data_IF_322031154215
#
_entry.id   IF_322031154215
#
_cell.length_a   1.000
_cell.length_b   1.000
_cell.length_c   1.000
_cell.angle_alpha   90.00
_cell.angle_beta   90.00
_cell.angle_gamma   90.00
#
_symmetry.space_group_name_H-M   'P 1'
#
loop_
_entity.id
_entity.type
_entity.pdbx_description
1 polymer ?
#
# COMPACT_ATOMS: atom_id res chain seq x y z
N UNK A 1 15.63 4.33 -10.28
CA UNK A 1 15.03 3.57 -10.40
C UNK A 1 15.67 2.77 -11.64
N UNK A 2 15.68 3.64 -12.90
CA UNK A 2 16.39 3.06 -13.63
C UNK A 2 17.65 2.11 -14.08
N UNK A 3 18.41 2.18 -12.93
CA UNK A 3 19.45 1.18 -12.48
C UNK A 3 19.17 0.06 -11.92
N UNK A 4 17.87 -0.19 -10.71
CA UNK A 4 17.31 -1.32 -10.50
C UNK A 4 16.46 -2.10 -11.76
N UNK A 5 15.69 -1.40 -12.49
CA UNK A 5 15.52 -1.97 -13.58
C UNK A 5 16.67 -2.71 -14.97
N UNK A 6 17.69 -1.55 -15.04
CA UNK A 6 18.73 -2.27 -15.40
C UNK A 6 19.45 -4.16 -14.98
N UNK A 7 19.31 -3.45 -13.94
CA UNK A 7 19.98 -4.67 -13.38
C UNK A 7 19.21 -5.92 -13.18
N UNK A 8 18.21 -5.71 -13.01
CA UNK A 8 16.72 -6.94 -12.98
C UNK A 8 17.25 -7.09 -14.59
N UNK A 9 17.06 -6.63 -15.52
CA UNK A 9 17.73 -6.99 -16.99
C UNK A 9 18.29 -8.09 -17.24
N UNK A 10 20.16 -7.72 -16.60
CA UNK A 10 21.32 -8.30 -16.30
C UNK A 10 20.69 -9.19 -16.02
N UNK A 11 20.03 -9.88 -14.43
CA UNK A 11 19.65 -10.98 -13.52
C UNK A 11 19.09 -11.57 -14.86
N UNK A 12 18.24 -11.42 -15.61
CA UNK A 12 17.24 -12.13 -16.13
C UNK A 12 17.88 -12.71 -17.15
N UNK A 13 19.27 -11.72 -17.92
CA UNK A 13 19.78 -12.50 -19.27
C UNK A 13 21.23 -13.80 -18.76
N UNK A 14 21.40 -13.50 -17.29
CA UNK A 14 22.41 -14.18 -16.42
C UNK A 14 21.32 -15.49 -16.07
N UNK A 15 20.13 -15.50 -15.74
CA UNK A 15 19.77 -16.81 -15.36
C UNK A 15 19.10 -17.61 -16.56
N UNK A 16 18.73 -17.29 -17.74
CA UNK A 16 18.40 -17.73 -18.85
C UNK A 16 20.07 -18.43 -18.96
N UNK A 17 20.85 -18.00 -18.75
CA UNK A 17 22.10 -18.91 -19.07
C UNK A 17 23.02 -18.56 -19.92
N UNK A 18 22.91 -16.94 -20.43
CA UNK A 18 23.70 -16.17 -21.30
C UNK A 18 25.10 -15.88 -20.16
N UNK A 19 26.02 -17.26 -20.90
CA UNK A 19 27.31 -16.76 -20.30
C UNK A 19 28.06 -16.40 -21.01
N UNK A 20 28.00 -15.50 -22.07
CA UNK A 20 28.78 -14.81 -23.18
C UNK A 20 27.94 -13.60 -23.50
N UNK A 21 27.97 -12.75 -22.69
CA UNK A 21 27.57 -11.14 -22.98
C UNK A 21 28.17 -10.82 -23.95
N UNK A 22 28.11 -11.30 -25.44
CA UNK A 22 28.21 -10.40 -26.74
C UNK A 22 27.77 -8.94 -26.20
N UNK A 23 28.02 -7.87 -27.14
CA UNK A 23 27.09 -6.55 -26.99
C UNK A 23 26.04 -6.58 -27.01
N UNK A 24 25.18 -6.65 -25.97
CA UNK A 24 24.00 -6.18 -26.26
C UNK A 24 23.25 -4.83 -26.13
N UNK A 25 22.35 -4.75 -26.99
CA UNK A 25 21.71 -3.10 -26.85
C UNK A 25 20.07 -3.55 -26.17
N UNK A 26 19.90 -3.34 -25.57
CA UNK A 26 18.37 -3.58 -24.30
C UNK A 26 17.58 -2.24 -25.05
N UNK A 27 16.50 -1.78 -25.13
CA UNK A 27 15.77 -0.99 -25.22
C UNK A 27 13.94 -1.52 -24.93
N UNK A 28 14.57 -0.78 -23.54
CA UNK A 28 13.25 -1.35 -22.36
C UNK A 28 12.48 -0.29 -21.83
N UNK A 29 11.21 -0.30 -21.70
CA UNK A 29 10.74 1.47 -21.27
C UNK A 29 8.98 0.62 -20.21
N UNK A 30 8.85 1.26 -20.02
CA UNK A 30 7.04 1.02 -19.12
C UNK A 30 6.37 1.88 -19.45
N UNK A 31 5.30 1.12 -20.21
CA UNK A 31 3.97 1.77 -20.91
C UNK A 31 3.04 2.55 -19.25
N UNK A 32 2.89 1.90 -18.67
CA UNK A 32 2.14 2.32 -17.61
C UNK A 32 3.40 2.96 -16.06
N UNK A 33 3.30 3.90 -15.42
CA UNK A 33 3.86 4.53 -14.95
C UNK A 33 3.87 3.94 -13.38
N UNK A 34 2.50 3.23 -13.06
CA UNK A 34 2.42 2.34 -11.98
C UNK A 34 2.27 1.03 -12.44
N UNK A 35 2.99 0.30 -12.00
CA UNK A 35 2.60 -1.38 -12.11
C UNK A 35 2.79 -2.36 -10.87
N UNK A 36 1.78 -3.09 -10.83
CA UNK A 36 2.04 -3.87 -9.12
C UNK A 36 0.85 -4.50 -8.87
N UNK A 37 0.60 -4.73 -7.77
CA UNK A 37 -0.26 -5.71 -6.83
C UNK A 37 -0.84 -4.97 -6.35
N UNK A 38 -2.11 -5.00 -6.06
CA UNK A 38 -3.51 -4.34 -5.14
C UNK A 38 -3.96 -5.58 -4.13
N UNK A 39 -3.12 -6.08 -2.54
CA UNK A 39 -3.36 -6.95 -2.14
C UNK A 39 -5.09 -5.76 -1.18
N UNK A 40 -6.22 -6.46 -1.73
CA UNK A 40 -7.40 -5.87 -1.39
C UNK A 40 -8.70 -7.11 -1.27
N UNK A 41 -8.76 -8.42 -1.60
CA UNK A 41 -9.29 -8.92 -0.98
C UNK A 41 -10.18 -9.52 -0.04
N UNK A 42 -10.99 -10.45 0.32
CA UNK A 42 -11.40 -10.57 1.39
C UNK A 42 -10.62 -12.21 1.63
N UNK A 43 -10.87 -12.86 3.19
CA UNK A 43 -9.90 -13.79 3.17
C UNK A 43 -9.19 -13.98 3.95
N UNK A 44 -7.78 -14.63 4.56
CA UNK A 44 -6.97 -14.49 5.55
C UNK A 44 -5.81 -14.01 4.20
N UNK A 45 -5.49 -12.91 5.15
CA UNK A 45 -4.16 -12.07 4.22
C UNK A 45 -3.01 -12.56 3.75
N UNK A 46 -2.44 -12.37 3.40
CA UNK A 46 -1.09 -13.16 2.78
C UNK A 46 0.04 -12.75 4.22
N UNK A 47 0.89 -13.41 4.58
CA UNK A 47 1.41 -13.66 5.54
C UNK A 47 2.44 -12.75 5.12
N UNK A 48 3.23 -12.11 6.52
CA UNK A 48 4.51 -10.92 6.72
C UNK A 48 5.56 -11.70 5.86
N UNK A 49 6.05 -12.79 5.25
CA UNK A 49 7.10 -13.56 4.66
C UNK A 49 6.50 -13.53 3.15
N UNK A 50 5.26 -13.83 3.08
CA UNK A 50 4.78 -13.61 1.77
C UNK A 50 4.64 -12.46 1.27
N UNK A 51 4.61 -11.33 2.04
CA UNK A 51 4.33 -9.71 1.36
C UNK A 51 5.94 -9.56 0.98
N UNK A 52 6.65 -9.68 1.74
CA UNK A 52 8.26 -9.89 1.35
C UNK A 52 8.94 -10.37 0.47
N UNK A 53 8.28 -12.02 -0.01
CA UNK A 53 9.08 -12.41 -1.12
C UNK A 53 8.21 -11.74 -2.43
N UNK A 54 6.66 -11.23 -2.74
CA UNK A 54 6.18 -10.19 -3.38
C UNK A 54 7.27 -9.07 -3.83
N UNK A 55 7.40 -8.75 -2.85
CA UNK A 55 8.45 -7.23 -3.19
C UNK A 55 9.60 -7.93 -3.39
N UNK A 56 10.34 -8.78 -3.35
CA UNK A 56 11.40 -8.79 -4.06
C UNK A 56 11.05 -9.67 -5.20
N UNK A 57 10.09 -10.11 -5.75
CA UNK A 57 9.62 -10.95 -6.90
C UNK A 57 9.21 -9.10 -8.05
N UNK A 58 8.44 -8.33 -7.02
CA UNK A 58 8.17 -7.03 -7.50
C UNK A 58 9.17 -6.22 -8.33
N UNK A 59 10.37 -6.46 -7.60
CA UNK A 59 11.68 -5.51 -8.60
C UNK A 59 12.36 -6.61 -9.47
N UNK A 60 12.41 -7.86 -9.42
CA UNK A 60 12.56 -8.82 -10.16
C UNK A 60 12.02 -8.84 -11.62
N UNK A 61 10.87 -8.23 -11.33
CA UNK A 61 10.21 -8.32 -12.71
C UNK A 61 9.67 -6.66 -13.32
N UNK A 62 10.49 -5.72 -12.77
CA UNK A 62 9.91 -4.23 -12.64
C UNK A 62 9.21 -3.63 -12.30
N UNK A 63 8.08 -4.63 -11.39
CA UNK A 63 6.63 -3.69 -10.71
C UNK A 63 7.08 -3.00 -9.63
N UNK A 64 6.80 -1.74 -9.18
CA UNK A 64 7.00 -0.59 -8.06
C UNK A 64 6.22 -0.51 -7.36
N UNK A 65 4.32 -0.63 -7.50
CA UNK A 65 3.51 -0.52 -6.53
C UNK A 65 2.68 -1.37 -5.99
N UNK A 66 2.79 -1.47 -4.29
CA UNK A 66 2.14 -2.33 -3.86
C UNK A 66 1.08 -1.67 -2.80
N UNK A 67 -0.33 -2.17 -3.12
CA UNK A 67 -1.36 -1.57 -2.32
C UNK A 67 -1.75 -2.12 -1.31
N UNK A 68 -1.47 -2.34 0.07
CA UNK A 68 -1.84 -2.77 1.33
C UNK A 68 -3.14 -2.28 1.08
N UNK A 69 -4.28 -2.84 1.63
CA UNK A 69 -5.67 -3.04 1.92
C UNK A 69 -6.28 -4.16 2.03
N UNK A 70 -6.18 -5.03 2.50
CA UNK A 70 -6.48 -6.16 3.04
C UNK A 70 -8.04 -6.35 3.57
N UNK A 71 -8.88 -7.16 3.19
CA UNK A 71 -10.55 -6.80 3.84
C UNK A 71 -10.80 -7.39 4.85
N UNK A 72 -9.79 -8.11 5.33
CA UNK A 72 -9.99 -9.10 6.67
C UNK A 72 -9.38 -8.22 7.70
N UNK A 73 -8.18 -6.95 7.46
CA UNK A 73 -7.75 -6.55 8.28
C UNK A 73 -8.00 -5.54 8.72
N UNK A 74 -8.90 -5.61 10.50
CA UNK A 74 -9.39 -4.94 11.10
C UNK A 74 -9.25 -3.36 11.05
N UNK A 75 -7.83 -3.40 10.96
CA UNK A 75 -7.14 -1.82 10.99
C UNK A 75 -6.99 -1.19 9.87
N UNK A 76 -7.27 -1.40 8.74
CA UNK A 76 -7.59 -1.34 7.46
C UNK A 76 -9.40 -0.57 7.51
N UNK A 77 -10.02 -1.51 8.37
CA UNK A 77 -11.46 -1.05 7.36
C UNK A 77 -12.37 -1.27 9.13
N UNK A 78 -13.05 -2.50 9.85
CA UNK A 78 -13.72 -2.17 11.09
C UNK A 78 -13.59 -1.47 11.84
N UNK A 79 -11.68 -1.11 12.28
CA UNK A 79 -11.12 -0.47 12.99
C UNK A 79 -10.25 0.31 12.99
N UNK A 80 -10.73 1.19 11.95
CA UNK A 80 -9.68 1.96 10.86
C UNK A 80 -9.06 3.17 11.55
N UNK A 81 -9.53 3.39 13.16
CA UNK A 81 -9.16 4.68 13.75
C UNK A 81 -8.05 4.08 14.61
N UNK A 82 -8.39 2.41 15.17
CA UNK A 82 -7.30 2.38 15.84
C UNK A 82 -5.52 2.08 15.60
N UNK A 83 -4.94 2.59 16.22
CA UNK A 83 -3.91 1.97 15.83
C UNK A 83 -3.35 0.53 15.86
N UNK A 84 -2.59 0.14 15.13
CA UNK A 84 -2.20 -1.42 14.86
C UNK A 84 -1.31 -1.58 16.18
N UNK A 85 -1.81 -3.06 16.55
CA UNK A 85 -1.32 -3.76 18.45
C UNK A 85 0.37 -3.49 18.24
N UNK A 86 0.99 -3.32 19.24
CA UNK A 86 2.48 -3.56 19.19
C UNK A 86 2.58 -5.49 19.00
N UNK A 87 1.92 -6.47 20.10
CA UNK A 87 1.84 -7.37 20.02
C UNK A 87 0.62 -8.31 19.63
N UNK A 88 0.59 -9.45 18.76
CA UNK A 88 -0.75 -10.07 18.57
C UNK A 88 -0.66 -11.26 19.46
N UNK A 89 -2.06 -11.35 20.11
CA UNK A 89 -2.20 -12.62 20.60
C UNK A 89 -2.49 -13.79 19.42
N UNK A 90 -2.12 -15.18 20.02
CA UNK A 90 -2.18 -16.84 19.10
C UNK A 90 -3.23 -16.40 18.25
N UNK A 91 -4.51 -16.14 18.67
CA UNK A 91 -6.06 -15.99 17.64
C UNK A 91 -5.59 -15.01 16.29
N UNK A 92 -5.10 -13.95 16.64
CA UNK A 92 -4.77 -12.44 16.15
C UNK A 92 -3.69 -13.30 14.71
N UNK A 93 -2.62 -13.86 14.98
CA UNK A 93 -1.93 -14.57 14.06
C UNK A 93 -2.07 -15.70 13.91
N UNK A 94 -3.70 -16.37 14.22
CA UNK A 94 -4.39 -17.50 13.43
C UNK A 94 -4.97 -16.73 12.40
N UNK A 95 -5.48 -15.30 12.71
CA UNK A 95 -6.39 -14.87 11.51
C UNK A 95 -5.27 -13.99 10.73
N UNK A 96 -4.25 -14.56 10.37
CA UNK A 96 -3.24 -13.16 9.53
C UNK A 96 -2.96 -11.85 9.91
N UNK A 97 -3.70 -11.57 11.10
CA UNK A 97 -3.36 -9.97 11.61
C UNK A 97 -2.47 -9.48 11.68
N UNK A 98 -1.54 -8.01 11.35
CA UNK A 98 -0.22 -8.08 11.42
C UNK A 98 -0.04 -7.02 12.92
N UNK A 99 0.83 -6.62 13.26
CA UNK A 99 1.12 -5.68 14.58
C UNK A 99 2.26 -4.86 13.41
N UNK A 100 2.85 -3.95 14.58
CA UNK A 100 3.52 -2.88 13.68
C UNK A 100 4.85 -3.17 13.60
N UNK A 101 5.32 -4.40 14.14
CA UNK A 101 6.98 -4.88 13.81
C UNK A 101 6.62 -5.50 12.29
N UNK A 102 5.78 -5.81 12.26
CA UNK A 102 5.32 -6.70 10.74
C UNK A 102 5.31 -5.70 9.54
N UNK A 103 4.97 -4.62 9.82
CA UNK A 103 4.57 -3.31 8.56
C UNK A 103 5.78 -2.45 8.67
N UNK A 104 6.48 -2.24 9.89
CA UNK A 104 7.87 -1.79 9.69
C UNK A 104 8.62 -2.51 8.74
N UNK A 105 8.81 -4.02 9.39
CA UNK A 105 9.71 -5.37 8.18
C UNK A 105 9.35 -4.54 6.69
N UNK A 106 7.64 -4.57 6.48
CA UNK A 106 7.19 -4.70 4.83
C UNK A 106 8.18 -3.24 4.65
N UNK A 107 7.86 -1.98 5.12
CA UNK A 107 8.46 -1.00 4.33
C UNK A 107 9.68 -1.11 4.49
N UNK A 108 10.44 -1.44 5.46
CA UNK A 108 12.09 -1.75 5.59
C UNK A 108 12.33 -2.11 3.93
N UNK A 109 12.03 -4.01 3.50
CA UNK A 109 11.88 -4.60 2.45
C UNK A 109 11.64 -3.98 0.94
N UNK A 110 10.09 -3.02 1.26
CA UNK A 110 10.07 -2.03 0.43
C UNK A 110 10.53 -1.07 0.14
N UNK A 111 12.09 -0.25 1.16
CA UNK A 111 12.73 0.28 0.84
C UNK A 111 14.17 0.03 -0.23
N UNK A 112 14.44 -1.23 0.24
CA UNK A 112 15.72 -2.54 -0.70
C UNK A 112 14.85 -2.16 -1.96
N UNK A 113 14.04 -3.05 -1.76
CA UNK A 113 13.60 -3.81 -3.19
C UNK A 113 12.84 -2.16 -4.22
N UNK A 114 12.94 -0.81 -3.45
CA UNK A 114 12.61 0.22 -4.65
C UNK A 114 10.67 0.04 -5.22
N UNK A 115 10.02 -0.68 -4.50
CA UNK A 115 8.53 -1.24 -4.38
C UNK A 115 7.86 0.34 -3.79
N UNK A 116 7.19 1.18 -4.30
CA UNK A 116 6.78 2.01 -3.26
C UNK A 116 5.43 0.81 -2.85
N UNK A 117 5.27 1.25 -1.71
CA UNK A 117 4.32 0.71 -0.83
C UNK A 117 3.43 2.24 -0.06
N UNK A 118 2.07 1.58 -0.86
CA UNK A 118 0.54 2.21 -0.34
C UNK A 118 -0.13 1.67 0.62
N UNK A 119 -0.14 2.59 1.58
CA UNK A 119 -1.41 2.24 2.64
C UNK A 119 -2.59 2.46 2.50
N UNK A 120 -3.75 1.51 2.45
CA UNK A 120 -5.37 1.87 1.92
C UNK A 120 -5.90 2.00 3.29
N UNK A 121 -6.86 3.11 3.46
CA UNK A 121 -7.82 2.67 4.32
C UNK A 121 -9.04 2.88 3.97
N UNK A 122 -10.11 2.06 4.62
CA UNK A 122 -11.59 1.84 4.01
C UNK A 122 -12.71 2.73 5.57
N UNK A 123 -12.08 3.82 5.25
CA UNK A 123 -13.35 4.44 6.33
C UNK A 123 -15.23 4.13 6.55
N UNK A 124 -14.80 3.15 5.36
CA UNK A 124 -16.63 3.20 5.29
C UNK A 124 -17.37 4.54 5.47
N UNK A 125 -18.65 4.42 5.51
CA UNK A 125 -19.62 5.79 5.39
C UNK A 125 -19.08 6.76 6.25
N UNK A 126 -18.16 6.83 6.95
CA UNK A 126 -17.37 8.01 7.96
C UNK A 126 -17.08 9.27 6.60
N UNK A 127 -16.44 8.66 5.68
CA UNK A 127 -16.10 9.47 4.51
C UNK A 127 -17.14 10.74 4.36
N UNK A 128 -18.55 9.88 4.23
CA UNK A 128 -19.59 10.81 3.91
C UNK A 128 -20.34 11.78 5.01
N UNK A 129 -20.53 11.11 6.27
CA UNK A 129 -21.38 11.32 7.35
C UNK A 129 -20.72 11.79 8.77
N UNK A 130 -19.34 11.34 9.18
CA UNK A 130 -18.52 11.85 9.73
C UNK A 130 -18.20 13.23 9.88
N UNK A 131 -18.21 14.26 10.96
CA UNK A 131 -17.46 15.40 11.07
C UNK A 131 -15.84 15.95 11.35
N UNK A 132 -15.64 14.65 11.52
CA UNK A 132 -14.37 14.85 12.30
C UNK A 132 -12.86 13.84 11.14
N UNK A 133 -13.89 13.07 10.23
CA UNK A 133 -13.12 12.01 9.37
C UNK A 133 -11.77 12.22 8.63
N UNK A 134 -12.13 13.92 8.66
CA UNK A 134 -10.25 14.79 8.04
C UNK A 134 -9.54 14.29 8.95
N UNK A 135 -9.60 14.48 10.05
CA UNK A 135 -8.55 14.74 11.43
C UNK A 135 -8.39 13.21 11.75
N UNK A 136 -9.55 12.16 11.61
CA UNK A 136 -9.33 11.05 12.13
C UNK A 136 -8.77 10.10 11.03
N UNK A 137 -8.74 10.24 10.06
CA UNK A 137 -8.23 9.70 8.65
C UNK A 137 -6.42 10.38 8.51
N UNK A 138 -5.99 11.76 8.91
CA UNK A 138 -4.90 12.40 9.14
C UNK A 138 -4.31 11.56 10.33
N UNK A 139 -5.15 11.63 11.30
CA UNK A 139 -4.17 10.93 12.57
C UNK A 139 -3.46 9.37 12.60
N UNK A 140 -4.59 8.29 11.64
CA UNK A 140 -4.22 7.00 11.03
C UNK A 140 -3.01 7.33 10.11
N UNK A 141 -3.39 8.16 8.99
CA UNK A 141 -2.42 8.19 8.32
C UNK A 141 -0.02 8.67 9.15
N UNK A 142 -1.02 9.41 9.89
CA UNK A 142 0.62 9.74 10.71
C UNK A 142 1.14 8.36 11.43
N UNK A 143 0.12 7.64 11.97
CA UNK A 143 0.80 6.78 12.63
C UNK A 143 1.12 5.39 11.59
N UNK A 144 0.74 5.37 10.36
CA UNK A 144 1.13 4.37 9.52
C UNK A 144 2.49 5.32 8.32
N UNK A 145 2.55 6.40 8.57
CA UNK A 145 3.75 7.34 8.59
C UNK A 145 5.05 7.25 9.28
N UNK A 146 4.71 7.21 10.45
CA UNK A 146 5.69 6.19 11.58
C UNK A 146 6.06 4.89 11.53
N UNK A 147 5.35 4.18 11.27
CA UNK A 147 5.59 2.66 10.61
C UNK A 147 6.51 2.77 8.95
N UNK A 148 6.51 4.08 8.58
CA UNK A 148 7.18 3.67 7.53
C UNK A 148 6.77 3.55 5.49
N UNK A 149 5.38 3.99 6.15
CA UNK A 149 4.44 4.25 5.21
C UNK A 149 5.00 5.87 4.18
N UNK A 150 4.80 6.25 2.67
CA UNK A 150 4.88 7.18 2.68
C UNK A 150 3.90 7.30 1.35
N UNK A 151 2.92 6.70 1.20
CA UNK A 151 1.87 6.90 0.15
C UNK A 151 0.71 6.04 0.46
N UNK A 152 -0.51 6.73 0.46
CA UNK A 152 -1.71 6.36 1.08
C UNK A 152 -2.42 6.59 0.47
N UNK A 153 -3.69 5.61 0.29
CA UNK A 153 -5.32 5.54 -0.28
C UNK A 153 -6.57 5.43 0.43
N UNK A 154 -7.34 5.69 0.14
CA UNK A 154 -8.75 5.67 0.31
C UNK A 154 -9.55 4.84 -0.14
N UNK A 155 -9.95 3.48 0.18
CA UNK A 155 -10.98 2.96 -0.45
C UNK A 155 -12.20 3.16 -0.04
N UNK A 156 -13.29 3.33 -1.35
CA UNK A 156 -14.52 3.76 -1.02
C UNK A 156 -15.46 2.63 -1.53
N UNK A 157 -15.21 1.65 -1.83
CA UNK A 157 -16.10 0.20 -1.76
C UNK A 157 -16.33 -0.30 -0.90
N UNK A 158 -18.01 -0.40 -1.18
CA UNK A 158 -18.87 -1.14 -0.39
C UNK A 158 -19.76 -0.12 0.47
N UNK A 159 -19.30 1.24 -0.07
CA UNK A 159 -19.89 2.67 0.89
C UNK A 159 -21.30 2.75 0.12
N UNK A 160 -21.99 3.40 1.34
CA UNK A 160 -23.16 3.93 0.30
C UNK A 160 -23.31 5.14 -0.56
N UNK A 161 -24.45 4.42 -1.26
CA UNK A 161 -24.21 5.78 -2.39
C UNK A 161 -24.85 7.51 -1.77
N UNK A 162 -24.15 8.38 -1.79
CA UNK A 162 -25.02 9.55 -1.30
C UNK A 162 -26.29 9.70 -2.12
N UNK A 163 -27.30 9.74 -1.37
CA UNK A 163 -28.71 10.36 -1.95
C UNK A 163 -28.67 11.47 -1.99
N UNK A 164 -28.24 12.69 -2.25
CA UNK A 164 -28.02 13.78 -2.49
C UNK A 164 -27.09 14.62 -2.71
N UNK A 165 -26.97 15.97 -3.53
CA UNK A 165 -26.05 16.59 -4.28
C UNK A 165 -25.05 17.05 -2.64
N UNK A 166 -25.82 17.76 -2.07
CA UNK A 166 -25.35 18.22 -0.47
C UNK A 166 -24.29 17.01 -0.01
N UNK A 167 -24.42 15.85 0.19
CA UNK A 167 -23.76 15.03 0.74
C UNK A 167 -22.74 14.40 -0.45
N UNK A 168 -22.83 14.07 -1.63
CA UNK A 168 -21.97 14.24 -2.75
C UNK A 168 -20.66 15.37 -2.37
N UNK A 169 -21.41 16.22 -2.52
CA UNK A 169 -20.20 17.30 -2.36
C UNK A 169 -19.32 17.39 -0.58
N UNK A 170 -20.08 17.36 0.18
CA UNK A 170 -19.30 17.08 1.03
C UNK A 170 -18.19 15.92 1.67
N UNK A 171 -18.60 14.49 0.65
CA UNK A 171 -17.54 13.57 0.64
C UNK A 171 -16.83 13.86 -0.39
N UNK A 172 -16.89 14.59 -1.66
CA UNK A 172 -15.61 15.46 -2.18
C UNK A 172 -14.86 16.42 -1.34
N UNK A 173 -15.56 17.03 -0.76
CA UNK A 173 -15.12 17.93 0.29
C UNK A 173 -14.02 17.44 1.33
N UNK A 174 -14.25 16.45 1.72
CA UNK A 174 -13.59 15.76 2.55
C UNK A 174 -12.57 15.18 2.00
N UNK A 175 -12.58 14.64 1.26
CA UNK A 175 -11.22 13.93 0.10
C UNK A 175 -10.35 15.05 -0.18
N UNK A 176 -10.98 16.02 -0.82
CA UNK A 176 -10.02 17.34 -0.85
C UNK A 176 -9.26 17.45 0.31
N UNK A 177 -10.13 17.69 0.89
CA UNK A 177 -8.90 18.05 2.38
C UNK A 177 -8.24 17.00 3.17
N UNK A 178 -8.24 16.22 3.01
CA UNK A 178 -7.33 15.05 2.89
C UNK A 178 -5.88 15.28 2.51
N UNK A 179 -6.34 14.84 0.66
CA UNK A 179 -5.12 14.97 0.00
C UNK A 179 -4.33 16.40 0.35
N UNK A 180 -5.21 17.61 0.37
CA UNK A 180 -4.43 18.98 1.29
C UNK A 180 -3.86 18.38 2.17
N UNK A 181 -4.32 18.19 3.26
CA UNK A 181 -3.88 18.06 4.08
C UNK A 181 -2.23 17.04 4.15
N UNK A 182 -2.56 16.08 3.37
CA UNK A 182 -0.87 15.04 3.45
C UNK A 182 0.41 16.15 2.59
N UNK A 183 -0.60 16.58 1.68
CA UNK A 183 0.50 17.87 0.72
C UNK A 183 1.29 18.40 1.57
N UNK A 184 0.34 19.60 2.35
CA UNK A 184 0.41 20.32 3.56
C UNK A 184 1.43 19.69 5.19
N UNK A 185 1.31 18.73 4.99
CA UNK A 185 2.29 17.91 6.17
C UNK A 185 3.61 16.98 5.66
N UNK A 186 3.34 16.59 4.71
CA UNK A 186 4.12 15.84 4.29
C UNK A 186 5.03 15.91 2.73
N UNK A 187 5.24 17.03 2.44
CA UNK A 187 5.89 17.71 0.86
C UNK A 187 6.45 18.51 0.77
#
# INVERSE_FOLDING_TARGET
>A
DATFCGLASLEQMLDNGIADLETVTINDYADLKERGIIEGFYGKPYSSSVRKDLLRFMMRYKMNCYVYGPKSDPYHSGKWGEPYPTELTESQKASGFVCQQDLKDFTSVAADTKVSVVWAIHPGNAIMNSATVVDDVMKKFGNMYDLGFRQFAIFADDVGVPGDEATMKKTADNVGAIQHAIEDKWN
#
